data_IF_449487612912
#
_entry.id   IF_449487612912
#
_cell.length_a   1.000
_cell.length_b   1.000
_cell.length_c   1.000
_cell.angle_alpha   90.00
_cell.angle_beta   90.00
_cell.angle_gamma   90.00
#
_symmetry.space_group_name_H-M   'P 1'
#
loop_
_entity.id
_entity.type
_entity.pdbx_description
1 polymer ?
#
# COMPACT_ATOMS: atom_id res chain seq x y z
N UNK A 1 13.68 -22.82 2.11
CA UNK A 1 13.76 -21.32 2.30
C UNK A 1 13.73 -20.01 1.54
N UNK A 2 12.60 -19.51 1.05
CA UNK A 2 13.31 -18.41 0.29
C UNK A 2 13.70 -17.20 1.40
N UNK A 3 15.21 -16.68 0.71
CA UNK A 3 15.67 -15.34 1.88
C UNK A 3 15.99 -14.71 1.21
N UNK A 4 16.09 -13.65 1.58
CA UNK A 4 15.55 -12.06 0.99
C UNK A 4 16.58 -10.65 1.07
N UNK A 5 17.23 -10.38 0.65
CA UNK A 5 18.57 -9.80 1.11
C UNK A 5 17.72 -8.01 1.09
N UNK A 6 17.44 -7.29 1.52
CA UNK A 6 16.81 -5.86 1.38
C UNK A 6 17.80 -4.98 1.40
N UNK A 7 18.57 -4.68 -0.23
CA UNK A 7 19.45 -3.57 -0.32
C UNK A 7 19.10 -1.96 -0.42
N UNK A 8 19.34 -1.17 0.45
CA UNK A 8 18.97 0.33 0.48
C UNK A 8 18.96 1.05 -0.74
N UNK A 9 18.22 0.63 -2.18
CA UNK A 9 19.11 1.46 -3.17
C UNK A 9 18.04 1.18 -4.68
N UNK A 10 17.05 0.52 -4.45
CA UNK A 10 16.11 0.36 -5.18
C UNK A 10 14.54 0.08 -4.42
N UNK A 11 13.89 1.34 -4.95
CA UNK A 11 12.39 0.77 -5.05
C UNK A 11 11.90 0.56 -6.40
N UNK A 12 10.85 0.63 -6.90
CA UNK A 12 9.39 0.62 -6.64
C UNK A 12 8.67 -0.11 -7.33
N UNK A 13 7.39 -0.58 -6.37
CA UNK A 13 6.18 -1.32 -6.64
C UNK A 13 5.73 -2.30 -7.18
N UNK A 14 4.71 -3.00 -7.25
CA UNK A 14 3.98 -4.18 -7.62
C UNK A 14 4.64 -5.30 -8.34
N UNK A 15 5.61 -4.76 -9.03
CA UNK A 15 7.05 -6.50 -9.45
C UNK A 15 7.44 -6.21 -7.97
N UNK A 16 7.95 -5.64 -7.25
CA UNK A 16 8.90 -4.98 -6.33
C UNK A 16 9.00 -5.57 -4.82
N UNK A 17 7.65 -5.91 -4.75
CA UNK A 17 7.14 -6.44 -3.58
C UNK A 17 8.19 -7.82 -3.97
N UNK A 18 8.23 -8.58 -4.60
CA UNK A 18 9.02 -9.72 -5.53
C UNK A 18 10.39 -9.24 -5.34
N UNK A 19 11.31 -8.41 -5.23
CA UNK A 19 12.71 -7.90 -5.88
C UNK A 19 13.10 -7.68 -4.41
N UNK A 20 12.34 -6.49 -3.51
CA UNK A 20 12.22 -6.69 -2.23
C UNK A 20 12.88 -7.90 -1.52
N UNK A 21 12.31 -8.64 -1.97
CA UNK A 21 11.93 -10.20 -1.35
C UNK A 21 12.93 -11.19 -2.14
N UNK A 22 12.97 -11.26 -3.04
CA UNK A 22 13.58 -12.53 -4.34
C UNK A 22 14.52 -11.75 -4.72
N UNK A 23 15.34 -10.23 -4.59
CA UNK A 23 15.83 -9.48 -5.63
C UNK A 23 16.64 -10.66 -6.61
N UNK A 24 16.20 -10.10 -7.66
CA UNK A 24 16.29 -11.58 -9.17
C UNK A 24 17.97 -11.18 -8.79
N UNK A 25 18.44 -12.75 -7.84
CA UNK A 25 19.62 -13.45 -8.38
C UNK A 25 19.09 -14.45 -7.60
N UNK A 26 20.15 -15.40 -8.21
CA UNK A 26 20.10 -17.17 -7.90
C UNK A 26 20.03 -17.06 -6.11
N UNK A 27 18.91 -17.51 -6.01
CA UNK A 27 18.73 -18.45 -4.45
C UNK A 27 20.60 -18.68 -3.92
N UNK A 28 21.07 -17.74 -3.09
CA UNK A 28 22.00 -18.10 -2.38
C UNK A 28 22.03 -18.32 -1.30
N UNK A 29 22.42 -19.41 -1.31
CA UNK A 29 22.74 -20.74 0.31
C UNK A 29 23.54 -19.69 0.86
N UNK A 30 22.57 -19.21 2.16
CA UNK A 30 23.70 -18.63 3.41
C UNK A 30 24.32 -19.73 4.11
N UNK A 31 25.55 -19.36 4.92
CA UNK A 31 26.10 -19.76 6.25
C UNK A 31 25.25 -19.55 6.84
N UNK A 32 25.78 -20.57 8.10
CA UNK A 32 25.22 -20.22 9.36
C UNK A 32 26.30 -19.17 10.10
N UNK A 33 27.23 -18.60 10.02
CA UNK A 33 28.14 -17.74 10.28
C UNK A 33 26.95 -16.10 9.33
N UNK A 34 26.73 -16.45 7.89
CA UNK A 34 26.16 -15.29 7.61
C UNK A 34 25.01 -14.83 8.14
N UNK A 35 23.91 -16.11 8.72
CA UNK A 35 22.82 -15.58 9.66
C UNK A 35 22.84 -15.09 10.91
N UNK A 36 23.92 -15.80 11.68
CA UNK A 36 24.64 -14.97 12.89
C UNK A 36 24.87 -13.74 12.65
N UNK A 37 25.58 -13.75 11.80
CA UNK A 37 26.18 -11.74 11.58
C UNK A 37 24.73 -10.79 11.10
N UNK A 38 24.22 -11.36 10.10
CA UNK A 38 22.73 -10.38 10.01
C UNK A 38 22.21 -10.58 11.30
N UNK A 39 21.44 -11.15 12.42
CA UNK A 39 20.66 -11.81 13.62
C UNK A 39 21.63 -10.47 14.59
N UNK A 40 22.95 -10.88 14.58
CA UNK A 40 23.80 -9.51 15.48
C UNK A 40 23.72 -8.29 15.01
N UNK A 41 23.80 -7.90 13.54
CA UNK A 41 23.17 -6.31 13.23
C UNK A 41 22.02 -6.24 13.77
N UNK A 42 20.93 -6.29 13.94
CA UNK A 42 19.79 -6.04 14.10
C UNK A 42 19.84 -5.73 15.59
N UNK A 43 20.19 -6.30 16.52
CA UNK A 43 20.51 -5.86 17.80
C UNK A 43 21.85 -4.62 17.93
N UNK A 44 21.73 -3.90 16.68
CA UNK A 44 22.81 -2.37 16.96
C UNK A 44 21.79 -1.33 16.35
N UNK A 45 20.98 -1.64 15.31
CA UNK A 45 20.15 -0.79 14.86
C UNK A 45 19.19 -0.28 15.75
N UNK A 46 18.97 0.99 15.61
CA UNK A 46 18.04 1.63 16.28
C UNK A 46 17.02 1.39 15.80
N UNK A 47 15.53 1.19 16.69
CA UNK A 47 14.65 1.53 16.09
C UNK A 47 13.82 2.77 16.21
N UNK A 48 13.16 2.52 15.06
CA UNK A 48 12.83 3.87 14.78
C UNK A 48 12.37 4.19 12.81
N UNK A 49 11.75 5.34 12.30
CA UNK A 49 11.22 5.30 11.23
C UNK A 49 12.42 4.97 9.51
N UNK A 50 13.51 4.64 9.84
CA UNK A 50 14.77 4.34 9.66
C UNK A 50 15.16 2.90 9.24
N UNK A 51 14.34 1.88 10.21
CA UNK A 51 15.18 0.51 10.90
C UNK A 51 15.24 -0.09 10.02
N UNK A 52 14.38 -0.03 8.79
CA UNK A 52 14.44 -1.14 7.27
C UNK A 52 15.86 -0.19 6.48
N UNK A 53 16.26 0.82 6.39
CA UNK A 53 16.74 1.47 5.59
C UNK A 53 18.08 1.36 6.13
N UNK A 54 18.19 1.65 7.66
CA UNK A 54 19.33 1.19 8.52
C UNK A 54 20.06 -0.02 8.40
N UNK A 55 18.88 -0.72 8.68
CA UNK A 55 19.47 -2.30 8.47
C UNK A 55 20.26 -2.97 6.67
N UNK A 56 19.58 -2.45 5.96
CA UNK A 56 19.99 -2.54 4.26
C UNK A 56 20.06 -4.24 4.42
N UNK A 57 21.30 -4.93 3.75
CA UNK A 57 20.91 -5.85 3.29
C UNK A 57 21.24 -6.96 4.59
N UNK A 58 21.50 -6.51 5.66
CA UNK A 58 21.38 -7.30 6.55
C UNK A 58 20.51 -7.69 7.62
N UNK A 59 19.61 -8.07 7.06
CA UNK A 59 18.20 -8.32 7.57
C UNK A 59 18.40 -10.07 6.81
N UNK A 60 17.30 -10.61 7.62
CA UNK A 60 16.24 -11.83 7.27
C UNK A 60 14.63 -11.69 7.71
N UNK A 61 14.04 -11.83 6.46
CA UNK A 61 12.56 -11.77 7.01
C UNK A 61 11.97 -12.76 5.93
N UNK A 62 11.29 -14.25 6.91
CA UNK A 62 10.83 -15.07 6.13
C UNK A 62 9.36 -14.59 5.23
N UNK A 63 8.90 -15.27 4.99
CA UNK A 63 7.84 -15.04 3.38
C UNK A 63 6.24 -14.73 4.42
N UNK A 64 5.97 -15.11 6.19
CA UNK A 64 5.00 -14.80 6.34
C UNK A 64 4.95 -13.62 7.49
N UNK A 65 6.70 -13.16 7.46
CA UNK A 65 6.95 -11.97 8.06
C UNK A 65 6.71 -11.10 6.85
N UNK A 66 7.09 -11.28 5.68
CA UNK A 66 6.52 -10.23 4.45
C UNK A 66 4.98 -10.09 4.49
N UNK A 67 4.17 -11.30 4.41
CA UNK A 67 2.85 -10.88 4.17
C UNK A 67 2.17 -10.29 5.47
N UNK A 68 2.60 -10.43 7.00
CA UNK A 68 2.31 -9.58 8.35
C UNK A 68 2.80 -8.00 8.03
N UNK A 69 4.20 -7.69 7.02
CA UNK A 69 4.27 -6.29 7.23
C UNK A 69 3.78 -5.81 5.88
N UNK A 70 3.25 -6.79 5.10
CA UNK A 70 2.51 -6.13 3.56
C UNK A 70 0.88 -5.88 4.70
N UNK A 71 0.33 -6.92 5.36
CA UNK A 71 -0.76 -6.24 6.09
C UNK A 71 -0.42 -5.10 6.83
N UNK A 72 0.74 -4.61 7.46
CA UNK A 72 0.43 -3.50 7.96
C UNK A 72 0.19 -1.94 7.42
N UNK A 73 1.18 -2.40 6.07
CA UNK A 73 1.24 -1.36 5.41
C UNK A 73 -0.26 -1.07 4.44
N UNK A 74 -1.15 -1.71 4.75
CA UNK A 74 -2.56 -1.49 4.26
C UNK A 74 -3.50 -1.44 5.56
N UNK A 75 -3.18 -0.85 6.46
CA UNK A 75 -4.06 -1.33 7.74
C UNK A 75 -4.41 0.33 8.29
N UNK A 76 -5.27 0.69 8.14
CA UNK A 76 -5.72 2.00 8.55
C UNK A 76 -4.86 2.01 10.49
N UNK A 77 -5.01 3.17 11.14
CA UNK A 77 -4.26 2.97 12.46
C UNK A 77 -5.74 2.36 13.77
N UNK A 78 -6.68 2.69 13.21
CA UNK A 78 -7.54 2.46 14.21
C UNK A 78 -7.99 0.74 14.33
N UNK A 79 -7.19 -0.05 12.98
CA UNK A 79 -7.16 -1.46 13.12
C UNK A 79 -5.65 -1.65 13.44
N UNK A 80 -5.34 -1.06 14.31
CA UNK A 80 -3.66 -1.96 14.93
C UNK A 80 -3.86 -2.56 16.00
N UNK A 81 -4.73 -2.02 17.06
CA UNK A 81 -5.33 -2.62 18.37
C UNK A 81 -5.90 -3.61 17.92
N UNK A 82 -7.18 -3.86 16.71
CA UNK A 82 -7.99 -5.35 16.75
C UNK A 82 -6.68 -5.80 16.64
N UNK A 83 -5.75 -5.68 15.57
CA UNK A 83 -4.76 -6.63 15.32
C UNK A 83 -4.14 -7.46 16.23
N UNK A 84 -3.33 -6.30 16.85
CA UNK A 84 -3.14 -6.51 18.47
C UNK A 84 -3.56 -7.57 19.17
N UNK A 85 -5.05 -7.37 19.24
CA UNK A 85 -5.75 -8.19 20.53
C UNK A 85 -5.75 -9.72 19.93
N UNK A 86 -6.09 -9.62 18.14
CA UNK A 86 -6.06 -10.66 17.56
C UNK A 86 -4.60 -11.78 17.81
N UNK A 87 -3.71 -11.19 18.16
CA UNK A 87 -2.29 -11.64 18.40
C UNK A 87 -2.28 -12.06 20.00
N UNK A 88 -2.51 -11.26 20.98
CA UNK A 88 -3.14 -11.38 22.50
C UNK A 88 -4.17 -12.62 22.94
N UNK A 89 -3.10 -13.72 23.14
CA UNK A 89 -4.55 -14.76 23.24
C UNK A 89 -4.49 -15.10 24.03
N UNK A 90 -4.04 -14.71 24.87
CA UNK A 90 -4.36 -14.59 26.67
C UNK A 90 -4.75 -13.39 27.11
N UNK A 91 -4.72 -12.48 26.64
CA UNK A 91 -5.31 -11.15 26.84
C UNK A 91 -4.72 -10.30 28.04
N UNK A 92 -3.22 -10.75 28.42
CA UNK A 92 -2.43 -9.77 29.12
C UNK A 92 -1.97 -8.60 28.57
N UNK A 93 -2.20 -8.11 27.12
CA UNK A 93 -1.55 -6.99 26.52
C UNK A 93 0.04 -6.91 26.38
N UNK A 94 0.29 -7.99 26.18
CA UNK A 94 1.75 -8.48 25.46
C UNK A 94 1.67 -9.73 24.39
N UNK A 95 2.37 -9.75 23.59
CA UNK A 95 2.54 -10.79 22.77
C UNK A 95 3.64 -11.66 22.98
N UNK A 96 3.64 -12.66 23.09
CA UNK A 96 5.03 -13.47 23.62
C UNK A 96 5.35 -14.03 21.73
N UNK A 97 6.44 -15.03 21.76
CA UNK A 97 7.05 -15.31 20.38
C UNK A 97 6.21 -16.29 19.84
N UNK A 98 5.87 -17.01 20.68
CA UNK A 98 4.53 -18.33 20.14
C UNK A 98 3.42 -17.74 20.07
N UNK A 99 2.92 -16.81 20.40
CA UNK A 99 1.71 -16.21 19.94
C UNK A 99 1.85 -15.53 18.91
N UNK A 100 2.87 -14.90 18.28
CA UNK A 100 3.32 -14.60 16.92
C UNK A 100 3.60 -15.46 15.91
N UNK A 101 3.97 -16.69 16.10
CA UNK A 101 4.42 -17.85 15.72
C UNK A 101 2.51 -18.41 15.12
N UNK A 102 1.58 -18.52 15.84
CA UNK A 102 0.13 -18.65 15.18
C UNK A 102 -0.17 -17.96 14.34
N UNK A 103 -0.07 -16.72 14.32
CA UNK A 103 -0.23 -15.61 13.25
C UNK A 103 0.87 -16.11 12.02
N UNK A 104 1.19 -16.71 12.16
CA UNK A 104 2.53 -16.92 11.16
C UNK A 104 2.19 -18.30 10.33
N UNK A 105 1.22 -19.37 10.82
CA UNK A 105 0.47 -20.66 11.28
C UNK A 105 -0.79 -20.03 9.85
N UNK A 106 -1.90 -19.06 10.67
CA UNK A 106 -2.61 -18.60 9.85
C UNK A 106 -2.67 -17.92 8.48
N UNK A 107 -1.88 -17.17 8.97
CA UNK A 107 -1.10 -16.34 7.05
C UNK A 107 -0.42 -17.53 6.37
N UNK A 108 0.27 -18.37 6.94
CA UNK A 108 0.89 -19.39 5.79
C UNK A 108 -0.35 -20.13 5.38
N UNK A 109 -1.14 -20.74 6.49
CA UNK A 109 -2.24 -21.87 5.53
C UNK A 109 -3.63 -21.33 4.67
N UNK A 110 -3.57 -19.78 4.76
CA UNK A 110 -4.81 -19.27 3.79
C UNK A 110 -3.85 -19.36 2.22
N UNK A 111 -2.46 -19.38 2.04
CA UNK A 111 -2.02 -20.05 1.08
C UNK A 111 -2.00 -21.31 0.42
N UNK A 112 -1.85 -22.46 1.28
CA UNK A 112 -2.56 -23.55 1.16
C UNK A 112 -3.34 -24.12 1.06
N UNK A 113 -4.08 -23.91 1.56
CA UNK A 113 -5.98 -23.75 1.07
C UNK A 113 -6.10 -23.22 -0.13
N UNK A 114 -5.59 -22.05 -0.77
CA UNK A 114 -5.32 -21.72 -2.08
C UNK A 114 -4.94 -22.86 -2.99
N UNK A 115 -3.77 -23.33 -2.83
CA UNK A 115 -3.44 -24.76 -3.62
C UNK A 115 -4.02 -25.83 -3.23
N UNK A 116 -4.80 -26.07 -2.12
CA UNK A 116 -5.54 -27.14 -2.15
C UNK A 116 -6.94 -27.40 -2.40
N UNK A 117 -7.52 -27.45 -3.55
CA UNK A 117 -9.27 -27.10 -4.11
C UNK A 117 -8.98 -28.82 -4.00
N UNK A 118 -8.50 -29.51 -3.30
CA UNK A 118 -8.50 -31.10 -3.51
C UNK A 118 -7.28 -32.08 -2.93
N UNK A 119 -7.83 -32.04 -1.65
CA UNK A 119 -8.69 -33.24 -0.70
C UNK A 119 -8.38 -32.73 0.55
N UNK A 120 -9.01 -32.86 1.78
CA UNK A 120 -9.18 -32.75 2.86
C UNK A 120 -8.15 -33.62 3.57
N UNK A 121 -7.23 -33.32 4.27
CA UNK A 121 -6.34 -33.92 5.18
C UNK A 121 -6.55 -33.12 6.39
N UNK A 122 -7.22 -33.71 7.57
CA UNK A 122 -7.30 -33.19 9.20
C UNK A 122 -5.35 -33.63 9.83
N UNK A 123 -4.83 -32.76 9.62
CA UNK A 123 -3.21 -32.67 9.92
C UNK A 123 -3.23 -32.18 11.38
N UNK A 124 -3.41 -33.03 12.49
CA UNK A 124 -2.51 -32.75 14.15
C UNK A 124 -1.90 -31.66 14.11
N UNK A 125 -1.81 -31.16 15.93
CA UNK A 125 -1.09 -29.86 15.65
C UNK A 125 0.39 -30.91 15.98
N UNK A 126 1.49 -30.07 15.31
CA UNK A 126 2.48 -30.59 15.68
C UNK A 126 2.97 -29.71 17.02
N UNK A 127 3.30 -30.64 17.64
CA UNK A 127 4.08 -30.02 19.27
C UNK A 127 5.25 -28.74 18.71
N UNK A 128 5.13 -27.81 18.97
CA UNK A 128 6.50 -26.38 18.70
C UNK A 128 7.36 -26.75 19.28
N UNK A 129 8.10 -27.39 17.79
CA UNK A 129 9.99 -27.95 18.03
C UNK A 129 10.23 -26.46 17.40
N UNK A 130 11.02 -25.50 18.57
CA UNK A 130 11.99 -24.94 18.10
C UNK A 130 13.37 -25.07 17.26
N UNK A 131 12.74 -25.39 16.17
CA UNK A 131 13.41 -25.13 14.77
C UNK A 131 13.60 -23.99 13.79
N UNK A 132 13.22 -22.99 14.52
CA UNK A 132 12.74 -21.87 13.61
C UNK A 132 14.40 -20.81 13.49
N UNK A 133 14.94 -20.72 12.27
CA UNK A 133 15.80 -19.94 12.87
C UNK A 133 15.54 -18.60 12.78
N UNK A 134 16.13 -18.04 14.14
CA UNK A 134 15.79 -16.69 14.17
C UNK A 134 15.79 -15.32 13.07
N UNK A 135 14.65 -14.69 12.59
CA UNK A 135 14.54 -13.42 11.68
C UNK A 135 15.03 -12.34 12.28
N UNK A 136 14.36 -10.95 11.43
CA UNK A 136 14.73 -9.76 11.80
C UNK A 136 14.02 -9.78 13.18
N UNK A 137 12.45 -9.53 12.62
CA UNK A 137 11.38 -9.32 13.12
C UNK A 137 11.43 -9.95 14.47
N UNK A 138 11.46 -11.39 14.45
CA UNK A 138 11.66 -12.15 15.88
C UNK A 138 12.55 -11.53 16.97
N UNK A 139 14.09 -11.48 16.28
CA UNK A 139 15.44 -10.90 17.55
C UNK A 139 14.38 -9.18 17.67
N UNK A 140 14.02 -8.32 16.72
CA UNK A 140 13.19 -7.20 17.10
C UNK A 140 12.40 -7.36 17.93
N UNK A 141 11.27 -7.68 18.31
CA UNK A 141 10.04 -8.36 18.93
C UNK A 141 10.18 -8.73 20.23
N UNK A 142 11.30 -10.00 20.14
CA UNK A 142 10.94 -10.70 21.36
C UNK A 142 12.87 -11.34 21.85
N UNK A 143 13.69 -10.27 21.45
CA UNK A 143 15.15 -10.82 21.71
C UNK A 143 15.71 -11.85 21.19
N UNK A 144 17.07 -11.70 20.87
CA UNK A 144 17.44 -12.94 20.49
C UNK A 144 17.58 -14.25 20.94
N UNK A 145 16.95 -14.32 22.76
CA UNK A 145 16.43 -15.44 22.92
C UNK A 145 15.34 -15.75 22.80
N UNK A 146 14.42 -14.86 22.15
CA UNK A 146 12.86 -14.69 22.34
C UNK A 146 12.22 -14.57 23.70
N UNK A 147 12.94 -14.27 24.59
CA UNK A 147 12.19 -14.12 26.00
C UNK A 147 11.50 -12.80 26.50
N UNK A 148 11.85 -11.91 25.24
CA UNK A 148 10.92 -10.51 25.36
C UNK A 148 9.37 -10.66 25.00
N UNK A 149 8.57 -9.93 25.71
CA UNK A 149 7.16 -9.18 25.47
C UNK A 149 7.21 -8.55 24.47
N UNK A 150 6.25 -8.49 23.69
CA UNK A 150 5.62 -7.56 22.64
C UNK A 150 4.71 -6.60 23.33
N UNK A 151 4.97 -5.44 23.93
CA UNK A 151 3.73 -4.59 24.09
C UNK A 151 2.75 -3.90 23.15
N UNK A 152 1.69 -3.55 23.53
CA UNK A 152 0.65 -3.09 22.18
C UNK A 152 1.83 -1.44 22.01
N UNK A 153 2.32 -1.08 22.88
CA UNK A 153 3.10 0.66 22.58
C UNK A 153 3.31 0.58 21.46
N UNK A 154 4.73 -0.61 21.92
CA UNK A 154 5.79 -1.16 20.85
C UNK A 154 5.55 -1.47 19.55
N UNK A 155 4.40 -2.33 19.40
CA UNK A 155 4.04 -2.75 18.55
C UNK A 155 3.50 -1.59 17.66
N UNK A 156 2.53 -0.58 18.50
CA UNK A 156 1.93 0.45 17.30
C UNK A 156 3.09 1.31 16.93
N UNK A 157 4.01 1.57 17.57
CA UNK A 157 5.16 2.46 17.49
C UNK A 157 5.96 1.84 16.12
N UNK A 158 6.35 0.40 15.90
CA UNK A 158 6.65 0.05 14.68
C UNK A 158 5.86 0.01 13.71
N UNK A 159 4.66 -0.03 13.32
CA UNK A 159 3.86 -0.33 12.63
C UNK A 159 4.33 1.04 12.34
N UNK A 160 3.63 2.53 12.84
CA UNK A 160 3.62 3.91 12.85
C UNK A 160 5.15 4.02 12.00
N UNK A 161 5.87 3.68 12.77
CA UNK A 161 7.90 3.93 11.98
C UNK A 161 7.75 3.05 10.34
N UNK A 162 7.29 2.20 10.11
CA UNK A 162 7.23 1.12 9.22
C UNK A 162 6.36 2.09 7.97
N UNK A 163 5.06 2.31 8.01
CA UNK A 163 4.09 3.08 7.43
C UNK A 163 5.35 4.28 6.94
N UNK A 164 5.41 5.20 7.84
CA UNK A 164 6.32 6.41 7.73
C UNK A 164 7.66 6.22 6.59
N UNK A 165 8.14 5.14 6.81
CA UNK A 165 9.56 5.15 6.49
C UNK A 165 9.51 4.39 4.94
N UNK A 166 8.29 3.68 4.75
CA UNK A 166 7.80 3.35 2.92
C UNK A 166 7.38 4.75 2.53
N UNK A 167 6.48 5.58 3.10
CA UNK A 167 6.13 6.67 2.47
C UNK A 167 7.38 7.63 2.13
N UNK A 168 8.59 7.90 2.97
CA UNK A 168 9.66 8.77 3.19
C UNK A 168 9.90 7.96 1.56
N UNK A 169 10.57 6.78 1.76
CA UNK A 169 10.95 5.88 0.59
C UNK A 169 10.69 5.96 -0.71
N UNK A 170 8.78 6.10 -0.86
CA UNK A 170 8.36 6.65 -1.74
C UNK A 170 8.27 7.68 -2.77
N UNK A 171 8.26 8.76 -1.52
CA UNK A 171 8.71 9.84 -1.80
C UNK A 171 10.36 10.15 -2.62
N UNK A 172 11.56 9.68 -1.95
CA UNK A 172 12.52 9.76 -2.77
C UNK A 172 12.38 9.41 -3.87
N UNK A 173 12.17 8.01 -4.10
CA UNK A 173 11.97 7.83 -5.66
C UNK A 173 11.34 8.78 -6.28
N UNK A 174 10.21 8.92 -6.41
CA UNK A 174 9.59 9.39 -7.15
C UNK A 174 10.03 11.21 -7.32
N UNK A 175 10.40 11.77 -6.16
CA UNK A 175 11.53 12.80 -6.45
C UNK A 175 12.80 12.60 -7.24
N UNK A 176 13.09 11.50 -7.40
CA UNK A 176 14.81 11.42 -8.10
C UNK A 176 15.71 11.45 -6.79
N UNK A 177 15.72 11.69 -5.71
CA UNK A 177 16.07 11.71 -4.51
C UNK A 177 16.22 13.22 -4.23
N UNK A 178 15.97 14.17 -4.95
CA UNK A 178 15.36 15.57 -4.50
C UNK A 178 14.34 15.59 -3.64
N UNK A 179 14.66 17.02 -2.47
CA UNK A 179 14.26 16.99 -1.75
C UNK A 179 12.51 18.08 -1.89
N UNK A 180 12.29 18.27 -3.02
CA UNK A 180 11.27 18.05 -3.41
C UNK A 180 10.57 17.33 -4.75
N UNK A 181 9.29 16.77 -4.19
CA UNK A 181 8.63 16.25 -5.43
C UNK A 181 8.13 17.23 -6.79
N UNK A 182 8.08 17.29 -8.14
CA UNK A 182 7.52 17.97 -9.16
C UNK A 182 6.13 17.64 -8.97
N UNK A 183 4.90 18.23 -9.47
CA UNK A 183 3.71 17.97 -9.83
C UNK A 183 3.60 16.84 -10.44
N UNK A 184 4.50 17.04 -11.70
CA UNK A 184 4.11 16.02 -12.62
C UNK A 184 4.72 14.24 -12.01
N UNK A 185 5.85 14.16 -11.25
CA UNK A 185 6.43 12.90 -9.96
C UNK A 185 5.07 12.38 -9.45
N UNK A 186 4.27 13.78 -8.40
CA UNK A 186 3.64 12.81 -7.99
C UNK A 186 2.12 12.66 -9.01
N UNK A 187 2.06 13.12 -9.94
CA UNK A 187 0.67 12.48 -10.59
C UNK A 187 1.53 10.86 -11.23
N UNK A 188 2.82 10.87 -11.22
CA UNK A 188 3.26 9.48 -11.38
C UNK A 188 3.12 8.65 -10.47
N UNK A 189 3.46 8.78 -9.06
CA UNK A 189 3.44 8.40 -8.15
C UNK A 189 1.74 8.10 -7.69
N UNK A 190 0.71 8.69 -7.95
CA UNK A 190 -0.69 8.44 -7.41
C UNK A 190 -1.30 7.77 -8.96
N UNK A 191 -0.84 7.45 -9.80
CA UNK A 191 -0.85 6.81 -11.09
C UNK A 191 -0.71 5.38 -10.91
N UNK A 192 0.26 5.36 -10.49
CA UNK A 192 1.02 4.46 -10.71
C UNK A 192 0.34 2.49 -10.59
N UNK A 193 -0.57 2.64 -9.67
CA UNK A 193 -1.77 1.34 -9.77
C UNK A 193 -2.71 1.47 -10.60
N UNK A 194 -3.07 2.53 -11.27
CA UNK A 194 -4.14 2.59 -12.50
C UNK A 194 -4.04 1.78 -13.66
N UNK A 195 -5.14 1.27 -13.85
CA UNK A 195 -4.74 0.73 -15.43
C UNK A 195 -4.44 1.47 -16.98
N UNK A 196 -3.09 1.01 -17.49
CA UNK A 196 -2.79 2.11 -18.87
C UNK A 196 -4.19 2.68 -19.68
N UNK A 197 -5.44 2.16 -19.70
CA UNK A 197 -6.42 2.58 -20.55
C UNK A 197 -7.12 3.67 -20.03
N UNK A 198 -6.91 4.01 -18.76
CA UNK A 198 -7.45 4.81 -18.15
C UNK A 198 -6.55 6.35 -18.08
N UNK A 199 -5.25 6.27 -17.93
CA UNK A 199 -4.22 7.11 -17.59
C UNK A 199 -4.04 8.06 -19.06
N UNK A 200 -4.02 7.80 -19.91
CA UNK A 200 -4.00 8.81 -21.49
C UNK A 200 -4.54 9.98 -21.09
N UNK A 201 -6.08 9.83 -20.33
CA UNK A 201 -6.40 11.14 -20.13
C UNK A 201 -6.20 11.88 -18.84
N UNK A 202 -5.33 11.05 -17.75
CA UNK A 202 -5.28 11.98 -16.80
C UNK A 202 -3.58 12.72 -17.51
N UNK A 203 -3.00 12.03 -18.05
CA UNK A 203 -1.79 12.67 -18.10
C UNK A 203 -1.53 13.64 -18.87
N UNK A 204 -2.98 13.28 -20.16
CA UNK A 204 -3.25 14.77 -21.26
C UNK A 204 -3.26 15.76 -20.19
N UNK A 205 -4.54 15.82 -18.64
CA UNK A 205 -4.57 16.60 -17.74
C UNK A 205 -3.02 17.26 -17.13
N UNK A 206 -2.47 16.21 -16.81
CA UNK A 206 -1.03 16.56 -16.64
C UNK A 206 -0.27 18.01 -17.51
N UNK A 207 -0.34 17.53 -18.38
CA UNK A 207 0.91 18.22 -19.57
C UNK A 207 0.18 19.80 -20.06
N UNK A 208 -1.10 19.57 -19.91
CA UNK A 208 -2.09 20.78 -20.28
C UNK A 208 -2.10 21.93 -19.12
N UNK A 209 -2.34 21.52 -18.11
CA UNK A 209 -3.35 22.19 -16.66
C UNK A 209 -2.62 22.22 -15.82
N UNK A 210 -1.44 21.55 -15.31
CA UNK A 210 -0.08 21.46 -14.32
C UNK A 210 1.20 22.39 -15.02
N UNK A 211 0.79 23.41 -14.04
CA UNK A 211 1.73 24.32 -14.30
C UNK A 211 3.57 24.22 -13.58
N UNK A 212 4.25 24.36 -14.66
CA UNK A 212 5.58 24.14 -13.97
C UNK A 212 6.13 25.05 -13.26
N UNK A 213 6.81 24.78 -12.00
CA UNK A 213 7.57 25.79 -11.18
C UNK A 213 7.30 25.90 -10.07
N UNK A 214 5.97 24.98 -9.43
CA UNK A 214 5.43 24.37 -7.99
C UNK A 214 5.76 22.93 -7.55
N UNK A 215 6.34 23.21 -6.75
CA UNK A 215 6.84 21.46 -6.19
C UNK A 215 6.14 20.65 -4.83
N UNK A 216 5.89 19.88 -4.63
CA UNK A 216 5.25 19.58 -3.19
C UNK A 216 6.11 18.85 -2.67
N UNK A 217 6.26 19.45 -0.95
CA UNK A 217 7.26 18.87 0.06
C UNK A 217 6.89 17.12 0.67
N UNK A 218 7.81 17.33 1.23
CA UNK A 218 7.79 15.93 1.98
C UNK A 218 6.64 15.68 3.33
N UNK A 219 5.99 17.01 3.59
CA UNK A 219 5.41 17.04 4.53
C UNK A 219 4.06 16.88 3.82
N UNK A 220 3.42 18.10 2.69
CA UNK A 220 2.53 18.18 2.12
C UNK A 220 1.95 16.44 1.59
N UNK A 221 3.33 15.44 1.20
CA UNK A 221 3.14 14.33 0.73
C UNK A 221 2.68 13.55 1.36
N UNK A 222 3.47 13.58 2.97
CA UNK A 222 2.93 12.14 3.95
C UNK A 222 1.20 12.95 4.70
N UNK A 223 1.01 14.44 4.42
CA UNK A 223 0.08 15.13 4.99
C UNK A 223 -1.35 13.95 3.94
N UNK A 224 -1.14 14.48 2.51
CA UNK A 224 -1.63 13.43 1.59
C UNK A 224 -2.08 12.00 1.63
N UNK A 225 -0.83 11.44 1.82
CA UNK A 225 -0.74 10.25 2.42
C UNK A 225 -1.53 9.49 3.82
N UNK A 226 -1.98 10.40 4.46
CA UNK A 226 -2.79 10.59 5.86
C UNK A 226 -3.96 10.73 5.50
N UNK A 227 -4.62 11.38 4.51
CA UNK A 227 -6.14 11.28 3.83
C UNK A 227 -6.29 10.36 3.15
N UNK A 228 -4.73 9.61 2.80
CA UNK A 228 -5.36 8.38 1.89
C UNK A 228 -5.86 7.34 3.01
N UNK A 229 -5.19 7.14 4.26
CA UNK A 229 -5.81 6.05 4.79
C UNK A 229 -7.07 6.57 5.40
N UNK A 230 -7.82 7.73 5.35
CA UNK A 230 -9.41 8.11 5.84
C UNK A 230 -10.25 7.95 4.54
N UNK A 231 -9.50 6.96 3.59
CA UNK A 231 -10.51 6.96 2.20
C UNK A 231 -11.96 6.36 2.65
N UNK A 232 -12.11 5.44 3.69
CA UNK A 232 -13.45 5.10 3.23
C UNK A 232 -14.74 6.35 4.13
N UNK A 233 -13.74 7.20 5.06
CA UNK A 233 -14.55 8.41 5.71
C UNK A 233 -15.19 9.41 4.66
N UNK A 234 -13.87 9.47 4.06
CA UNK A 234 -13.97 10.37 2.75
C UNK A 234 -14.91 10.25 1.21
N UNK A 235 -14.95 8.65 1.73
CA UNK A 235 -15.97 8.25 0.39
C UNK A 235 -17.61 8.03 0.38
N UNK A 236 -17.59 8.01 1.95
CA UNK A 236 -19.45 8.57 2.84
C UNK A 236 -19.57 10.04 2.82
N UNK A 237 -18.83 11.05 2.86
CA UNK A 237 -19.13 12.23 2.16
C UNK A 237 -19.20 12.55 0.90
N UNK A 238 -17.85 11.54 0.28
CA UNK A 238 -18.92 12.16 -1.39
C UNK A 238 -20.16 11.21 -1.67
N UNK A 239 -20.63 10.75 -1.45
CA UNK A 239 -21.98 9.88 -1.71
C UNK A 239 -23.11 10.86 -1.21
N UNK A 240 -22.66 11.67 0.01
CA UNK A 240 -23.69 12.19 0.59
C UNK A 240 -23.66 13.73 -0.88
N UNK A 241 -22.38 14.11 -1.43
CA UNK A 241 -23.02 15.12 -2.29
C UNK A 241 -23.48 14.06 -2.96
N UNK A 242 -23.06 13.37 -3.91
CA UNK A 242 -23.58 12.51 -4.71
C UNK A 242 -25.43 12.24 -5.08
N UNK A 243 -26.09 11.80 -3.75
CA UNK A 243 -26.88 11.57 -3.24
C UNK A 243 -27.65 12.86 -3.14
N UNK A 244 -27.40 14.10 -2.72
CA UNK A 244 -27.51 15.43 -2.86
C UNK A 244 -28.04 16.26 -4.15
N UNK A 245 -27.46 15.41 -5.35
CA UNK A 245 -26.90 15.92 -6.88
C UNK A 245 -26.40 17.04 -6.88
N UNK A 246 -25.33 17.50 -5.90
CA UNK A 246 -24.47 18.57 -6.27
C UNK A 246 -23.01 17.69 -6.66
N UNK A 247 -22.81 19.27 -7.51
CA UNK A 247 -20.63 19.26 -8.38
C UNK A 247 -20.49 19.23 -6.94
N UNK A 248 -19.02 18.58 -7.12
CA UNK A 248 -18.00 18.67 -6.31
C UNK A 248 -16.64 19.83 -6.80
N UNK A 249 -17.04 20.72 -6.55
CA UNK A 249 -15.62 21.53 -6.37
C UNK A 249 -14.80 22.02 -5.92
N UNK A 250 -13.57 22.38 -6.16
CA UNK A 250 -12.85 22.61 -5.31
C UNK A 250 -12.85 23.03 -3.57
N UNK A 251 -14.00 23.77 -3.46
CA UNK A 251 -14.18 24.52 -2.16
C UNK A 251 -14.87 23.13 -1.11
N UNK A 252 -15.70 22.68 -1.95
CA UNK A 252 -16.33 21.17 -1.57
C UNK A 252 -16.07 20.29 -1.08
N UNK A 253 -14.15 20.30 -2.05
CA UNK A 253 -13.39 18.83 -1.63
C UNK A 253 -12.72 19.36 -0.46
N UNK A 254 -12.00 20.74 -0.74
CA UNK A 254 -11.50 20.90 0.50
C UNK A 254 -12.02 21.06 2.13
N UNK A 255 -13.19 20.88 1.99
CA UNK A 255 -14.22 21.07 2.70
C UNK A 255 -14.00 19.07 3.18
N UNK A 256 -14.61 18.49 2.56
CA UNK A 256 -14.54 17.05 2.48
C UNK A 256 -13.66 16.42 2.96
N UNK A 257 -12.59 16.83 2.33
CA UNK A 257 -11.01 16.26 3.01
C UNK A 257 -11.01 16.44 4.44
N UNK A 258 -11.18 18.01 5.01
CA UNK A 258 -11.36 18.68 6.43
C UNK A 258 -12.51 17.85 7.48
N UNK A 259 -13.29 16.99 6.65
CA UNK A 259 -14.33 16.61 7.51
C UNK A 259 -14.13 15.26 8.04
N UNK A 260 -13.59 14.52 7.08
CA UNK A 260 -13.06 13.17 7.11
C UNK A 260 -11.72 12.93 7.48
N UNK A 261 -11.08 13.39 7.68
CA UNK A 261 -9.09 13.68 8.13
C UNK A 261 -9.01 14.46 9.35
N UNK A 262 -10.22 15.43 10.05
CA UNK A 262 -9.71 16.15 10.31
C UNK A 262 -8.32 17.41 10.33
N UNK A 263 -7.92 17.07 8.82
CA UNK A 263 -6.90 17.51 8.69
C UNK A 263 -7.33 18.45 7.38
N UNK A 264 -6.15 19.80 6.85
CA UNK A 264 -6.38 20.67 5.85
C UNK A 264 -5.06 19.80 4.66
N UNK A 265 -5.47 19.74 3.58
CA UNK A 265 -4.26 19.03 2.24
C UNK A 265 -4.32 21.01 2.07
N UNK A 266 -2.64 20.93 1.84
CA UNK A 266 -2.70 22.44 1.07
C UNK A 266 -3.19 22.84 -0.35
N UNK A 267 -3.47 23.69 -0.48
CA UNK A 267 -4.06 23.79 -1.70
C UNK A 267 -3.08 23.93 -3.10
N UNK A 268 -1.69 23.56 -2.96
CA UNK A 268 -0.69 22.92 -3.90
C UNK A 268 -1.40 21.53 -4.32
N UNK A 269 -1.62 20.78 -3.02
CA UNK A 269 -1.82 19.84 -3.40
C UNK A 269 -3.44 19.05 -3.89
N UNK A 270 -4.14 19.86 -3.30
CA UNK A 270 -5.54 19.81 -3.65
C UNK A 270 -5.91 20.59 -5.05
N UNK A 271 -4.94 21.43 -5.39
CA UNK A 271 -5.29 22.25 -7.05
C UNK A 271 -4.24 21.13 -7.80
N UNK A 272 -3.50 20.57 -7.61
CA UNK A 272 -2.94 19.59 -8.37
C UNK A 272 -3.82 18.14 -8.51
N UNK A 273 -4.05 17.59 -7.29
CA UNK A 273 -4.96 16.34 -7.49
C UNK A 273 -6.66 16.58 -8.45
N UNK A 274 -6.80 18.09 -7.83
CA UNK A 274 -8.29 18.38 -9.00
C UNK A 274 -7.89 18.41 -10.50
N UNK A 275 -6.91 19.23 -10.96
CA UNK A 275 -6.82 19.38 -12.52
C UNK A 275 -6.41 17.95 -13.09
N UNK A 276 -5.94 16.99 -12.15
CA UNK A 276 -5.52 15.34 -12.62
C UNK A 276 -6.99 14.88 -13.31
N UNK A 277 -7.71 14.94 -11.76
CA UNK A 277 -9.58 14.00 -12.13
C UNK A 277 -10.53 14.72 -12.42
N UNK A 278 -10.23 16.32 -13.13
CA UNK A 278 -11.37 17.00 -13.71
C UNK A 278 -11.94 16.57 -15.15
N UNK A 279 -12.27 15.45 -15.23
CA UNK A 279 -12.27 14.71 -16.79
C UNK A 279 -12.82 15.52 -17.58
N UNK A 280 -14.06 16.54 -17.90
CA UNK A 280 -14.80 17.36 -18.50
C UNK A 280 -14.49 18.76 -18.62
N UNK A 281 -13.63 18.77 -17.99
CA UNK A 281 -13.44 20.45 -17.91
C UNK A 281 -14.02 20.84 -17.41
N UNK A 282 -15.47 20.93 -16.00
CA UNK A 282 -16.38 21.33 -15.75
C UNK A 282 -16.04 22.42 -14.24
N UNK A 283 -14.90 21.96 -14.11
CA UNK A 283 -13.96 22.37 -12.60
C UNK A 283 -15.12 21.90 -11.62
N UNK A 284 -15.20 20.43 -11.86
CA UNK A 284 -15.46 19.67 -10.77
C UNK A 284 -14.83 18.34 -10.86
N UNK A 285 -14.82 17.83 -9.69
CA UNK A 285 -13.83 16.48 -9.44
C UNK A 285 -14.27 15.43 -9.63
N UNK A 286 -13.91 14.58 -10.67
CA UNK A 286 -14.56 12.98 -10.85
C UNK A 286 -14.27 12.18 -10.06
N UNK A 287 -15.49 12.14 -8.93
CA UNK A 287 -14.59 12.11 -7.44
C UNK A 287 -14.90 10.35 -7.48
N UNK A 288 -15.74 10.04 -8.72
CA UNK A 288 -15.26 8.14 -8.72
C UNK A 288 -14.38 7.71 -9.06
N UNK A 289 -13.93 8.23 -9.86
CA UNK A 289 -12.68 7.86 -10.66
C UNK A 289 -11.64 8.30 -9.97
N UNK A 290 -11.62 9.13 -8.92
CA UNK A 290 -10.41 9.75 -8.06
C UNK A 290 -10.58 8.49 -6.93
N UNK A 291 -11.25 8.33 -6.61
CA UNK A 291 -11.98 7.12 -5.29
C UNK A 291 -11.62 5.57 -5.89
N UNK A 292 -11.45 5.89 -7.14
CA UNK A 292 -11.23 4.13 -7.41
C UNK A 292 -9.48 4.57 -7.78
N UNK A 293 -8.91 5.41 -8.37
CA UNK A 293 -7.18 5.62 -8.25
C UNK A 293 -7.16 5.70 -6.70
N UNK A 294 -7.37 5.88 -5.93
CA UNK A 294 -6.65 6.19 -4.66
C UNK A 294 -7.25 4.44 -3.58
N UNK A 295 -8.30 4.21 -4.28
CA UNK A 295 -8.61 2.58 -3.73
C UNK A 295 -7.20 2.03 -4.07
N UNK A 296 -7.25 2.09 -5.62
CA UNK A 296 -5.79 0.90 -6.07
C UNK A 296 -4.38 1.37 -5.33
N UNK A 297 -4.71 2.57 -5.74
CA UNK A 297 -2.94 3.19 -4.87
C UNK A 297 -2.64 2.34 -3.21
N UNK A 298 -4.24 2.89 -2.43
CA UNK A 298 -4.04 2.21 -1.07
C UNK A 298 -3.66 0.49 -0.94
N UNK A 299 -4.48 -0.34 -2.04
CA UNK A 299 -3.92 -1.75 -2.30
C UNK A 299 -2.66 -2.06 -2.54
N UNK A 300 -2.46 -1.24 -3.15
CA UNK A 300 -0.56 -1.31 -3.64
C UNK A 300 -0.74 -2.18 -4.62
N UNK A 301 -1.49 -2.53 -5.77
CA UNK A 301 -2.11 -3.62 -6.49
C UNK A 301 -2.02 -4.98 -6.19
N UNK A 302 -2.04 -5.43 -4.57
CA UNK A 302 -2.32 -6.85 -3.95
C UNK A 302 -3.59 -7.36 -4.09
N UNK A 303 -4.95 -5.90 -4.48
CA UNK A 303 -5.98 -6.60 -4.97
C UNK A 303 -6.13 -7.03 -6.16
N UNK A 304 -6.13 -8.51 -5.86
CA UNK A 304 -6.72 -9.42 -7.29
C UNK A 304 -7.84 -9.26 -7.59
N UNK A 305 -7.67 -8.53 -8.89
CA UNK A 305 -9.55 -8.33 -9.31
C UNK A 305 -10.25 -9.62 -9.17
N UNK A 306 -11.19 -9.89 -8.26
CA UNK A 306 -12.21 -11.28 -8.40
C UNK A 306 -12.65 -11.25 -9.68
N UNK A 307 -12.20 -12.06 -10.47
CA UNK A 307 -12.14 -12.54 -11.63
C UNK A 307 -13.34 -12.29 -12.44
N UNK A 308 -13.67 -11.10 -13.21
CA UNK A 308 -14.81 -10.40 -13.69
C UNK A 308 -14.26 -11.19 -14.86
N UNK A 309 -15.28 -12.54 -14.92
CA UNK A 309 -15.48 -13.83 -15.74
C UNK A 309 -15.90 -13.26 -17.54
N UNK A 310 -17.01 -13.68 -17.57
CA UNK A 310 -17.96 -13.46 -18.62
C UNK A 310 -18.46 -11.69 -18.57
N UNK A 311 -18.99 -11.22 -16.99
CA UNK A 311 -18.85 -10.03 -16.59
C UNK A 311 -18.43 -8.74 -17.32
N UNK A 312 -16.31 -9.15 -16.99
CA UNK A 312 -15.61 -8.14 -17.41
C UNK A 312 -15.38 -8.20 -19.01
N UNK A 313 -15.94 -9.22 -19.26
CA UNK A 313 -15.84 -9.30 -21.25
C UNK A 313 -16.73 -8.70 -21.54
N UNK A 314 -17.78 -8.99 -21.15
CA UNK A 314 -19.43 -7.54 -21.48
C UNK A 314 -19.24 -6.23 -20.78
N UNK A 315 -18.69 -6.01 -20.00
CA UNK A 315 -18.27 -4.56 -19.56
C UNK A 315 -17.39 -4.16 -20.87
N UNK A 316 -16.19 -4.38 -21.43
CA UNK A 316 -15.48 -4.50 -21.89
C UNK A 316 -15.93 -4.09 -23.54
N UNK A 317 -16.72 -5.24 -23.83
CA UNK A 317 -17.86 -5.48 -24.95
C UNK A 317 -18.48 -3.84 -25.02
N UNK A 318 -19.24 -3.68 -24.06
CA UNK A 318 -20.22 -2.56 -24.04
C UNK A 318 -19.53 -1.43 -23.59
N UNK A 319 -17.91 -1.20 -23.07
CA UNK A 319 -17.53 0.51 -23.14
C UNK A 319 -16.77 0.71 -24.42
N UNK A 320 -16.72 -0.58 -25.31
CA UNK A 320 -15.90 -0.45 -26.28
C UNK A 320 -16.92 -0.19 -27.61
N UNK A 321 -18.20 -1.18 -27.63
CA UNK A 321 -19.25 -0.56 -28.74
C UNK A 321 -19.66 0.55 -28.32
N UNK A 322 -19.71 1.52 -27.40
CA UNK A 322 -20.43 2.70 -27.18
C UNK A 322 -19.18 3.49 -27.54
N UNK A 323 -17.75 3.60 -27.38
CA UNK A 323 -17.11 4.57 -27.28
C UNK A 323 -16.95 4.39 -29.38
N UNK A 324 -17.27 3.09 -29.89
CA UNK A 324 -17.06 2.95 -31.64
C UNK A 324 -17.99 3.92 -32.24
N UNK A 325 -19.23 3.65 -31.29
CA UNK A 325 -20.86 4.24 -32.10
C UNK A 325 -20.51 6.11 -31.73
N UNK A 326 -19.93 6.63 -30.52
CA UNK A 326 -19.59 7.97 -30.04
C UNK A 326 -18.65 8.54 -31.11
N UNK A 327 -17.56 7.78 -31.63
CA UNK A 327 -16.47 7.87 -32.84
C UNK A 327 -17.74 8.33 -34.06
N UNK A 328 -18.52 7.52 -34.79
CA UNK A 328 -18.76 7.22 -35.62
C UNK A 328 -19.91 8.30 -35.69
N UNK A 329 -20.76 8.57 -34.52
CA UNK A 329 -21.71 9.89 -34.89
C UNK A 329 -20.66 11.07 -34.62
N UNK A 330 -19.97 11.46 -34.03
CA UNK A 330 -18.99 12.58 -34.04
C UNK A 330 -18.55 12.45 -35.69
N UNK A 331 -18.28 11.91 -36.38
CA UNK A 331 -17.97 11.42 -37.90
C UNK A 331 -19.37 11.68 -39.19
N UNK A 332 -20.32 11.35 -38.59
CA UNK A 332 -21.54 11.53 -39.20
C UNK A 332 -22.47 12.44 -39.05
N UNK A 333 -22.65 13.02 -38.13
CA UNK A 333 -23.42 14.00 -37.80
C UNK A 333 -24.75 13.81 -37.54
N UNK A 334 -25.40 12.45 -37.83
CA UNK A 334 -26.89 12.40 -37.59
C UNK A 334 -27.09 11.11 -36.46
N UNK A 335 -27.87 11.33 -35.74
CA UNK A 335 -28.40 10.17 -34.69
C UNK A 335 -29.06 9.28 -35.25
N UNK A 336 -29.01 7.54 -34.49
CA UNK A 336 -29.77 6.79 -34.85
C UNK A 336 -31.17 6.30 -33.92
N UNK A 337 -31.35 7.61 -33.36
CA UNK A 337 -32.08 7.67 -32.66
C UNK A 337 -33.14 8.88 -33.17
#
# INVERSE_FOLDING_TARGET
MLQIKVSSQSLLLNDDFFIIITGTTLAKKLTKKEVDAALVNVTKVKAGPTFFRDLGDKGLISYTEYLFLLTILTKPQTGFHIAFKMLDADGNEQVEKKEFFKLQKIIGKQDDLRKASGHETVSQEPELEDSGVNTTLLVHFFGRAGKEKLRYSEFYRFMENLQTEVQEMEFIQFSKGLNFMRKEDFAEWLLYFTDEENNDIYWQNVKERIQAGENISLDEFKTFCQFTNRLEDFSITMQMFTVANRPVKLAEFKRAVKVATGQELSDNVLDTVFKIFDLDGDNCLSHGEFLGVLKNRMHRGLRVPQQQGVQGYWKCVKRESIKGAKEVWKQTGKSPF
#
